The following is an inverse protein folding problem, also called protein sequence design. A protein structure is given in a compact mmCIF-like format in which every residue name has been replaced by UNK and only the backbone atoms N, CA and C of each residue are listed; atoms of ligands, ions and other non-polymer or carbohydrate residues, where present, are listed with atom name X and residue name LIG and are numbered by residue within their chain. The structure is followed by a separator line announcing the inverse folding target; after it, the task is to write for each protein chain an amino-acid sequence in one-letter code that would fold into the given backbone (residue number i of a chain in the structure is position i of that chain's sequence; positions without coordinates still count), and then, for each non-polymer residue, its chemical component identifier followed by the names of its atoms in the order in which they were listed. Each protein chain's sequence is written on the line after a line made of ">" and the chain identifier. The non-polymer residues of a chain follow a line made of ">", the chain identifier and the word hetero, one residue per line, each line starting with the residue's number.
data_IF_007907051864
#
_entry.id   IF_007907051864
#
_cell.length_a   1.000
_cell.length_b   1.000
_cell.length_c   1.000
_cell.angle_alpha   90.00
_cell.angle_beta   90.00
_cell.angle_gamma   90.00
#
_symmetry.space_group_name_H-M   'P 1'
#
loop_
_entity.id
_entity.type
_entity.pdbx_description
1 polymer ?
#
# COMPACT_ATOMS: atom_id res chain seq x y z
N UNK A 1 1.93 6.54 20.66
CA UNK A 1 1.75 7.77 20.09
C UNK A 1 0.01 7.67 19.54
N UNK A 2 -0.27 8.82 20.40
CA UNK A 2 -1.33 9.00 19.89
C UNK A 2 -1.41 10.15 18.57
N UNK A 3 -2.30 10.14 17.92
CA UNK A 3 -2.95 10.44 16.66
C UNK A 3 -4.68 10.87 16.98
N UNK A 4 -4.61 12.40 16.99
CA UNK A 4 -6.58 12.54 17.12
C UNK A 4 -5.92 13.41 15.44
N UNK A 5 -7.63 12.45 14.63
CA UNK A 5 -8.11 12.95 13.94
C UNK A 5 -9.58 13.48 13.72
N UNK A 6 -9.42 15.01 12.90
CA UNK A 6 -10.81 15.06 12.83
C UNK A 6 -11.37 15.13 11.59
N UNK A 7 -12.98 14.49 11.72
CA UNK A 7 -13.54 13.68 11.15
C UNK A 7 -14.89 14.66 11.24
N UNK A 8 -15.50 14.97 9.80
CA UNK A 8 -17.15 15.29 9.64
C UNK A 8 -17.64 14.47 10.12
N UNK A 9 -18.61 15.12 11.06
CA UNK A 9 -19.69 14.24 11.76
C UNK A 9 -20.33 13.55 11.23
N UNK A 10 -21.08 13.45 9.72
CA UNK A 10 -21.52 12.47 8.98
C UNK A 10 -20.51 11.34 8.77
N UNK A 11 -18.86 11.71 8.97
CA UNK A 11 -18.72 10.00 8.90
C UNK A 11 -18.07 9.66 10.01
N UNK A 12 -18.20 10.10 10.61
CA UNK A 12 -17.94 9.87 12.41
C UNK A 12 -19.65 8.86 12.20
N UNK A 13 -20.49 9.33 12.27
CA UNK A 13 -21.69 8.45 12.35
C UNK A 13 -21.85 7.34 11.31
N UNK A 14 -21.46 7.33 9.87
CA UNK A 14 -21.11 6.46 9.22
C UNK A 14 -20.13 5.26 9.53
N UNK A 15 -18.74 5.54 10.12
CA UNK A 15 -17.93 4.59 10.85
C UNK A 15 -18.07 3.79 12.31
N UNK A 16 -19.33 4.31 12.97
CA UNK A 16 -20.67 4.04 14.26
C UNK A 16 -21.49 2.61 13.46
N UNK A 17 -22.10 3.59 12.23
CA UNK A 17 -23.06 2.22 12.01
C UNK A 17 -22.33 0.82 11.22
N UNK A 18 -20.92 1.08 10.77
CA UNK A 18 -20.62 0.18 10.02
C UNK A 18 -20.31 -0.80 10.79
N UNK A 19 -19.36 -0.15 12.25
CA UNK A 19 -18.82 -0.87 13.54
C UNK A 19 -20.09 -2.01 13.65
N UNK A 20 -21.17 -0.85 14.29
CA UNK A 20 -22.56 -1.62 14.75
C UNK A 20 -23.18 -2.56 14.15
N UNK A 21 -23.29 -2.64 12.84
CA UNK A 21 -23.50 -3.49 11.77
C UNK A 21 -22.55 -5.37 11.41
N UNK A 22 -21.64 -5.15 11.71
CA UNK A 22 -20.01 -5.93 11.94
C UNK A 22 -20.00 -6.06 14.09
N UNK A 23 -20.66 -5.55 14.33
CA UNK A 23 -20.49 -6.19 16.05
C UNK A 23 -19.55 -5.95 16.12
N UNK A 24 -18.50 -4.88 15.99
CA UNK A 24 -17.52 -4.44 16.30
C UNK A 24 -17.47 -3.40 17.51
N UNK A 25 -16.47 -3.44 18.52
CA UNK A 25 -16.35 -2.07 18.79
C UNK A 25 -15.80 -0.80 18.13
N UNK A 26 -16.09 0.63 17.64
CA UNK A 26 -16.25 1.26 16.86
C UNK A 26 -14.25 1.73 16.93
N UNK A 27 -13.39 1.41 18.00
CA UNK A 27 -12.02 1.50 17.95
C UNK A 27 -11.48 0.16 17.46
N UNK A 28 -12.07 -0.59 17.21
CA UNK A 28 -11.68 -1.82 16.49
C UNK A 28 -12.03 -1.57 15.08
N UNK A 29 -12.39 -1.32 14.51
CA UNK A 29 -13.12 -1.06 13.08
C UNK A 29 -12.26 0.34 13.02
N UNK A 30 -11.86 1.05 13.40
CA UNK A 30 -11.42 2.37 12.75
C UNK A 30 -9.91 1.87 12.45
N UNK A 31 -9.25 1.08 13.43
CA UNK A 31 -7.95 0.12 13.42
C UNK A 31 -7.73 -0.52 12.07
N UNK A 32 -9.22 -1.65 11.81
CA UNK A 32 -9.27 -2.63 10.48
C UNK A 32 -9.58 -1.16 9.21
N UNK A 33 -9.76 -0.57 9.63
CA UNK A 33 -9.59 0.39 8.18
C UNK A 33 -8.39 1.15 8.10
N UNK A 34 -7.57 1.59 9.27
CA UNK A 34 -6.51 2.18 9.17
C UNK A 34 -5.21 1.59 8.92
N UNK A 35 -5.73 0.30 8.65
CA UNK A 35 -4.55 -1.35 8.73
C UNK A 35 -5.41 -1.71 7.76
N UNK A 36 -5.98 -1.19 6.74
CA UNK A 36 -6.35 -1.79 5.29
C UNK A 36 -5.64 -0.65 4.44
N UNK A 37 -4.57 -1.00 3.94
CA UNK A 37 -3.91 -0.97 2.90
C UNK A 37 -4.76 -1.23 2.17
N UNK A 38 -5.11 -0.66 1.02
CA UNK A 38 -5.70 -1.17 0.13
C UNK A 38 -5.10 -2.19 -0.85
N UNK A 39 -5.47 -3.81 -0.41
CA UNK A 39 -5.13 -4.40 -0.85
C UNK A 39 -5.69 -4.55 -2.37
N UNK A 40 -5.71 -4.14 -2.97
CA UNK A 40 -5.42 -4.15 -5.01
C UNK A 40 -6.96 -4.89 -4.90
N UNK A 41 -8.14 -4.58 -4.77
CA UNK A 41 -9.18 -5.11 -5.01
C UNK A 41 -9.74 -5.93 -6.09
N UNK A 42 -9.42 -5.16 -7.29
CA UNK A 42 -9.05 -5.52 -8.41
C UNK A 42 -7.74 -5.56 -9.17
N UNK A 43 -6.48 -6.60 -8.45
CA UNK A 43 -5.49 -6.57 -8.92
C UNK A 43 -5.38 -6.93 -10.47
N UNK A 44 -4.36 -6.39 -10.84
CA UNK A 44 -4.56 -6.52 -13.04
C UNK A 44 -4.30 -7.60 -12.92
N UNK A 45 -4.88 -8.06 -13.90
CA UNK A 45 -4.55 -9.69 -14.17
C UNK A 45 -3.93 -9.92 -15.39
N UNK A 46 -3.47 -8.96 -16.66
CA UNK A 46 -3.00 -8.82 -17.28
C UNK A 46 -1.56 -7.67 -17.69
N UNK A 47 -0.23 -7.95 -18.35
CA UNK A 47 0.62 -7.58 -18.07
C UNK A 47 0.35 -6.06 -18.43
N UNK A 48 -1.01 -5.53 -19.40
CA UNK A 48 -1.13 -4.22 -19.89
C UNK A 48 -1.96 -3.58 -18.70
N UNK A 49 -2.44 -4.59 -17.87
CA UNK A 49 -3.41 -3.87 -17.03
C UNK A 49 -2.55 -3.22 -15.85
N UNK A 50 -1.41 -4.43 -15.26
CA UNK A 50 -0.53 -3.96 -14.53
C UNK A 50 0.50 -2.52 -14.95
N UNK A 51 0.97 -1.85 -16.02
CA UNK A 51 1.90 -0.80 -16.80
C UNK A 51 0.76 0.24 -16.24
N UNK A 52 -0.78 0.34 -16.58
CA UNK A 52 -1.58 1.24 -16.85
C UNK A 52 -1.95 1.50 -15.39
N UNK A 53 -1.58 0.70 -14.69
CA UNK A 53 -2.08 0.72 -12.88
C UNK A 53 -0.49 0.96 -12.53
N UNK A 54 0.68 0.94 -12.81
CA UNK A 54 1.57 1.45 -12.60
C UNK A 54 1.91 2.85 -12.32
N UNK A 55 1.24 3.23 -13.98
CA UNK A 55 1.52 4.84 -14.59
C UNK A 55 0.65 5.68 -13.10
N UNK A 56 -0.84 5.31 -13.34
CA UNK A 56 -1.87 6.24 -12.79
C UNK A 56 -1.42 6.33 -11.37
N UNK A 57 -0.84 4.94 -10.74
CA UNK A 57 0.08 5.17 -9.44
C UNK A 57 1.42 5.94 -9.67
N UNK A 58 1.67 6.50 -10.25
CA UNK A 58 2.92 7.03 -10.09
C UNK A 58 4.27 6.69 -9.88
N UNK A 59 4.06 5.26 -10.51
CA UNK A 59 5.65 4.84 -9.86
C UNK A 59 6.69 4.73 -11.85
N UNK A 60 5.89 4.82 -12.62
CA UNK A 60 6.77 4.88 -14.11
C UNK A 60 7.44 6.41 -13.70
N UNK A 61 8.88 6.26 -14.00
CA UNK A 61 10.10 7.30 -13.62
C UNK A 61 10.25 7.91 -12.21
N UNK A 62 9.73 6.90 -11.04
CA UNK A 62 9.98 7.22 -9.49
C UNK A 62 11.33 6.78 -9.07
N UNK A 63 11.91 6.32 -9.90
CA UNK A 63 13.55 5.72 -9.87
C UNK A 63 14.53 6.37 -11.08
N UNK A 64 14.59 8.15 -11.17
CA UNK A 64 15.19 8.47 -11.72
C UNK A 64 16.66 8.03 -11.83
N UNK A 65 17.61 7.73 -10.23
CA UNK A 65 18.71 7.52 -10.20
C UNK A 65 19.00 5.88 -10.69
N UNK A 66 18.03 5.02 -11.81
CA UNK A 66 18.45 4.09 -12.28
C UNK A 66 18.47 4.23 -13.83
N UNK A 67 19.61 4.43 -14.15
CA UNK A 67 19.69 4.52 -15.85
C UNK A 67 19.52 3.15 -16.38
N UNK A 68 20.34 2.40 -16.15
CA UNK A 68 20.44 1.02 -16.82
C UNK A 68 19.38 0.20 -15.73
N UNK A 69 18.44 -0.21 -15.80
CA UNK A 69 17.46 -1.53 -14.76
C UNK A 69 18.10 -2.89 -14.80
N UNK A 70 18.57 -3.08 -16.38
CA UNK A 70 19.28 -4.35 -16.03
C UNK A 70 20.69 -4.53 -15.16
N UNK A 71 21.31 -3.51 -15.90
CA UNK A 71 23.03 -3.35 -14.54
C UNK A 71 22.49 -3.10 -13.45
N UNK A 72 21.66 -2.37 -12.85
CA UNK A 72 21.48 -2.16 -11.53
C UNK A 72 20.75 -3.54 -11.16
N UNK A 73 19.98 -4.68 -11.24
CA UNK A 73 19.73 -5.93 -11.14
C UNK A 73 20.70 -6.86 -11.07
N UNK A 74 21.37 -7.04 -11.96
CA UNK A 74 22.78 -7.94 -12.18
C UNK A 74 23.93 -7.23 -10.94
N UNK A 75 24.07 -6.21 -10.51
CA UNK A 75 24.84 -5.53 -8.99
C UNK A 75 24.02 -6.15 -8.09
N UNK A 76 22.69 -5.81 -7.81
CA UNK A 76 21.93 -6.42 -6.53
C UNK A 76 22.23 -7.61 -6.11
N UNK A 77 21.87 -8.17 -7.79
CA UNK A 77 22.04 -9.96 -7.32
C UNK A 77 23.54 -10.34 -6.87
N UNK A 78 24.58 -9.55 -7.69
CA UNK A 78 25.86 -9.72 -6.75
C UNK A 78 26.30 -9.46 -5.13
N UNK A 79 25.78 -8.40 -5.00
CA UNK A 79 25.41 -8.18 -3.45
C UNK A 79 25.12 -8.94 -2.76
N UNK A 80 23.84 -9.62 -2.92
CA UNK A 80 22.93 -10.58 -2.17
C UNK A 80 23.74 -12.07 -2.11
N UNK A 81 24.34 -12.56 -3.51
CA UNK A 81 25.20 -13.94 -3.72
C UNK A 81 26.70 -13.20 -2.66
N UNK A 82 27.12 -12.75 -2.79
CA UNK A 82 28.77 -12.11 -2.13
C UNK A 82 27.96 -11.69 -0.11
N UNK A 83 27.32 -11.67 0.03
CA UNK A 83 26.55 -11.50 1.61
C UNK A 83 26.81 -12.75 2.40
N UNK A 84 28.13 -12.20 3.23
CA UNK A 84 28.47 -13.08 4.07
C UNK A 84 27.42 -13.43 5.36
N UNK A 85 26.73 -14.82 5.29
CA UNK A 85 25.78 -15.22 6.44
C UNK A 85 26.70 -15.26 7.35
N UNK A 86 26.75 -14.09 8.00
CA UNK A 86 27.02 -13.64 10.13
C UNK A 86 25.33 -14.54 10.49
#
# INVERSE_FOLDING_TARGET
>A
MIVNLDLPSELGDELSLEASQLKLPLTEYILRVLLFRPFLQNPPKTGAELVSYWESSGVINSRPDITDSQEYARRLRREAETRERT
#
